data_IF_302024998607
#
_entry.id   IF_302024998607
#
_cell.length_a   1.000
_cell.length_b   1.000
_cell.length_c   1.000
_cell.angle_alpha   90.00
_cell.angle_beta   90.00
_cell.angle_gamma   90.00
#
_symmetry.space_group_name_H-M   'P 1'
#
loop_
_entity.id
_entity.type
_entity.pdbx_description
1 polymer ?
#
# COMPACT_ATOMS: atom_id res chain seq x y z
N UNK A 1 14.76 -23.93 28.42
CA UNK A 1 13.30 -23.40 28.41
C UNK A 1 13.40 -22.60 29.66
N UNK A 2 13.45 -21.41 29.37
CA UNK A 2 13.00 -20.01 30.04
C UNK A 2 11.69 -19.76 30.28
N UNK A 3 11.44 -19.57 31.73
CA UNK A 3 9.87 -18.82 31.88
C UNK A 3 9.31 -17.92 31.01
N UNK A 4 8.39 -17.70 30.78
CA UNK A 4 7.75 -16.50 29.90
C UNK A 4 7.32 -15.81 30.94
N UNK A 5 8.21 -14.56 30.65
CA UNK A 5 8.12 -13.20 31.40
C UNK A 5 6.37 -12.77 31.25
N UNK A 6 5.55 -12.60 32.38
CA UNK A 6 4.39 -11.74 31.97
C UNK A 6 4.78 -10.06 31.42
N UNK A 7 4.68 -10.63 30.42
CA UNK A 7 4.63 -8.98 29.28
C UNK A 7 3.44 -8.16 29.16
N UNK A 8 3.70 -7.19 30.27
CA UNK A 8 2.83 -6.37 29.76
C UNK A 8 3.58 -5.17 28.82
N UNK A 9 2.88 -4.32 27.83
CA UNK A 9 2.63 -3.68 27.42
C UNK A 9 2.27 -2.28 27.11
N UNK A 10 2.76 -0.97 27.32
CA UNK A 10 1.82 0.26 27.08
C UNK A 10 2.40 1.28 26.33
N UNK A 11 1.83 1.74 25.90
CA UNK A 11 1.91 2.77 24.32
C UNK A 11 0.95 4.06 24.92
N UNK A 12 1.89 5.44 24.69
CA UNK A 12 0.86 6.22 24.47
C UNK A 12 1.13 7.00 23.37
N UNK A 13 0.44 7.50 22.20
CA UNK A 13 0.96 8.90 21.45
C UNK A 13 0.12 9.80 21.29
N UNK A 14 0.68 10.78 20.35
CA UNK A 14 -0.47 11.77 19.79
C UNK A 14 -0.49 11.70 18.14
N UNK A 15 -1.38 12.02 17.96
CA UNK A 15 -1.93 12.42 16.36
C UNK A 15 -2.68 13.43 16.05
N UNK A 16 -1.99 14.17 15.31
CA UNK A 16 -2.67 15.42 15.10
C UNK A 16 -3.09 16.51 16.49
N UNK A 17 -2.00 15.89 17.39
CA UNK A 17 -2.30 16.58 18.81
C UNK A 17 -3.04 16.25 19.58
N UNK A 18 -3.63 15.03 19.31
CA UNK A 18 -4.54 14.55 20.19
C UNK A 18 -4.08 13.11 20.76
N UNK A 19 -3.79 12.66 22.43
CA UNK A 19 -3.27 11.96 22.94
C UNK A 19 -3.85 10.58 22.71
N UNK A 20 -3.77 9.76 22.63
CA UNK A 20 -3.69 7.98 22.70
C UNK A 20 -2.99 7.05 23.67
N UNK A 21 -3.22 6.29 24.39
CA UNK A 21 -2.99 5.14 24.79
C UNK A 21 -3.71 3.85 24.68
N UNK A 22 -2.64 2.73 24.73
CA UNK A 22 -3.10 1.57 24.23
C UNK A 22 -2.29 0.59 25.34
N UNK A 23 -2.92 -0.01 25.70
CA UNK A 23 -2.43 -1.45 27.02
C UNK A 23 -2.54 -2.45 25.79
N UNK A 24 -1.41 -3.69 26.36
CA UNK A 24 -1.69 -5.25 26.01
C UNK A 24 -1.08 -5.86 27.71
N UNK A 25 -1.60 -6.85 27.71
CA UNK A 25 -1.27 -8.21 28.30
C UNK A 25 -1.58 -9.42 27.34
N UNK A 26 0.28 -10.01 27.86
CA UNK A 26 0.09 -11.36 26.31
C UNK A 26 0.98 -11.89 27.79
N UNK A 27 -0.17 -12.90 27.75
CA UNK A 27 -0.10 -14.73 28.62
C UNK A 27 0.22 -15.69 27.99
N UNK A 28 0.87 -17.21 28.75
CA UNK A 28 0.86 -18.38 27.56
C UNK A 28 -0.43 -18.47 27.33
N UNK A 29 -1.72 -18.26 28.00
CA UNK A 29 -2.75 -18.78 28.06
C UNK A 29 -4.16 -17.62 27.58
N UNK A 30 -3.61 -16.38 27.55
CA UNK A 30 -4.68 -15.49 27.32
C UNK A 30 -4.05 -14.62 26.67
N UNK A 31 -4.62 -13.50 26.07
CA UNK A 31 -4.28 -12.36 26.05
C UNK A 31 -5.48 -11.13 26.09
N UNK A 32 -5.07 -10.04 26.48
CA UNK A 32 -5.94 -9.29 26.82
C UNK A 32 -5.42 -7.37 25.86
N UNK A 33 -5.98 -7.02 25.32
CA UNK A 33 -5.19 -5.45 24.80
C UNK A 33 -6.30 -4.69 24.87
N UNK A 34 -6.46 -3.51 23.91
CA UNK A 34 -7.18 -2.30 24.35
C UNK A 34 -6.36 -1.12 23.68
N UNK A 35 -7.22 -0.37 22.95
CA UNK A 35 -6.61 1.27 22.85
C UNK A 35 -6.62 1.21 21.53
N UNK A 36 -5.34 1.67 20.88
CA UNK A 36 -5.46 2.46 19.50
C UNK A 36 -4.34 1.52 18.50
N UNK A 37 -3.64 0.70 19.44
CA UNK A 37 -2.39 -0.13 18.55
C UNK A 37 -2.76 -1.38 18.36
N UNK A 38 -2.57 -1.97 19.57
CA UNK A 38 -2.90 -3.82 20.04
C UNK A 38 -3.76 -4.24 19.15
N UNK A 39 -3.99 -4.89 18.37
CA UNK A 39 -4.80 -6.02 17.84
C UNK A 39 -3.74 -7.49 17.61
N UNK A 40 -5.02 -8.45 17.67
CA UNK A 40 -4.32 -9.65 17.81
C UNK A 40 -4.06 -10.31 16.25
N UNK A 41 -4.53 -9.66 15.18
CA UNK A 41 -4.48 -9.86 13.77
C UNK A 41 -3.15 -9.42 12.62
N UNK A 42 -3.06 -9.81 11.50
CA UNK A 42 -1.59 -9.05 11.20
C UNK A 42 -2.68 -8.72 10.47
N UNK A 43 -3.57 -9.03 9.76
CA UNK A 43 -4.81 -8.40 8.46
C UNK A 43 -4.43 -6.92 8.37
N UNK A 44 -4.24 -6.20 7.26
CA UNK A 44 -4.01 -4.85 7.44
C UNK A 44 -4.67 -4.03 7.42
N UNK A 45 -6.13 -4.52 7.01
CA UNK A 45 -6.99 -3.70 6.84
C UNK A 45 -8.35 -4.01 7.59
N UNK A 46 -7.94 -4.66 9.30
CA UNK A 46 -8.79 -5.24 10.21
C UNK A 46 -8.78 -4.04 11.31
N UNK A 47 -9.93 -3.04 11.32
CA UNK A 47 -10.16 -1.65 12.16
C UNK A 47 -9.08 -0.87 11.66
N UNK A 48 -8.40 -0.87 10.98
CA UNK A 48 -7.55 0.05 10.33
C UNK A 48 -7.77 1.44 10.40
N UNK A 49 -7.02 2.73 11.48
CA UNK A 49 -7.55 4.05 10.93
C UNK A 49 -6.98 4.65 9.56
N UNK A 50 -7.93 4.97 8.90
CA UNK A 50 -7.63 4.76 7.73
C UNK A 50 -6.57 6.70 6.96
N UNK A 51 -6.59 7.26 8.22
CA UNK A 51 -6.60 8.90 8.21
C UNK A 51 -4.99 8.55 8.82
N UNK A 52 -4.27 7.76 9.53
CA UNK A 52 -2.73 7.89 9.89
C UNK A 52 -2.38 6.32 9.79
N UNK A 53 -1.15 6.48 9.13
CA UNK A 53 -0.52 5.23 8.62
C UNK A 53 0.80 5.60 9.50
N UNK A 54 1.55 4.11 9.84
CA UNK A 54 3.33 4.46 10.62
C UNK A 54 4.06 3.43 9.80
N UNK A 55 5.02 4.61 9.32
CA UNK A 55 5.76 4.10 8.90
C UNK A 55 7.33 3.76 9.77
N UNK A 56 7.32 3.52 11.05
CA UNK A 56 8.28 2.93 11.80
C UNK A 56 7.70 1.51 11.74
N UNK A 57 9.09 0.76 12.06
CA UNK A 57 9.25 -0.39 11.73
C UNK A 57 8.53 -1.34 13.14
N UNK A 58 8.40 -2.41 13.15
CA UNK A 58 7.48 -2.89 14.97
C UNK A 58 6.58 -2.39 15.31
N UNK A 59 6.08 -1.41 14.92
CA UNK A 59 4.99 -0.87 15.75
C UNK A 59 3.96 -0.96 14.74
N UNK A 60 2.81 -1.78 15.05
CA UNK A 60 1.29 -1.71 14.76
C UNK A 60 0.79 -0.62 14.11
N UNK A 61 -0.13 -0.67 13.10
CA UNK A 61 -0.61 0.59 12.23
C UNK A 61 -1.99 0.75 13.18
N UNK A 62 -2.13 2.27 13.40
CA UNK A 62 -3.17 2.86 13.93
C UNK A 62 -4.78 2.08 13.65
N UNK A 63 -5.66 1.40 14.89
CA UNK A 63 -6.48 1.56 15.00
C UNK A 63 -7.44 2.50 15.44
N UNK A 64 -8.64 2.56 14.90
CA UNK A 64 -10.37 2.35 16.04
C UNK A 64 -9.91 1.80 16.93
N UNK A 65 -10.44 2.33 18.16
CA UNK A 65 -10.44 2.11 19.61
C UNK A 65 -10.93 0.68 19.74
N UNK A 66 -10.18 0.15 20.25
CA UNK A 66 -10.81 -1.12 19.71
C UNK A 66 -10.65 -2.33 22.04
N UNK A 67 -10.89 -3.13 21.50
CA UNK A 67 -10.77 -4.15 23.26
C UNK A 67 -10.38 -6.21 22.75
N UNK A 68 -10.26 -6.44 22.74
CA UNK A 68 -9.24 -7.98 22.38
C UNK A 68 -9.49 -8.23 23.98
N UNK A 69 -10.08 -9.73 23.99
CA UNK A 69 -10.09 -10.36 24.90
C UNK A 69 -10.05 -12.03 24.39
N UNK A 70 -8.58 -12.98 24.60
CA UNK A 70 -8.63 -14.24 23.63
C UNK A 70 -8.00 -15.25 24.49
N UNK A 71 -8.25 -16.29 24.28
CA UNK A 71 -7.63 -17.77 24.72
C UNK A 71 -6.66 -18.20 23.92
N UNK A 72 -5.40 -18.75 24.37
CA UNK A 72 -4.53 -19.07 23.46
C UNK A 72 -3.70 -20.94 23.63
N UNK A 73 -4.00 -21.26 23.08
CA UNK A 73 -3.65 -22.52 22.80
C UNK A 73 -2.68 -23.46 21.81
N UNK A 74 -1.72 -23.86 21.87
CA UNK A 74 -0.44 -24.72 21.09
C UNK A 74 -0.59 -23.53 19.52
N UNK A 75 -0.23 -22.23 20.16
CA UNK A 75 -0.70 -21.67 19.15
C UNK A 75 -2.07 -21.10 18.16
N UNK A 76 -3.09 -21.75 18.47
CA UNK A 76 -4.09 -20.98 17.95
C UNK A 76 -4.71 -19.94 19.33
N UNK A 77 -5.05 -18.87 19.09
CA UNK A 77 -5.76 -17.68 19.01
C UNK A 77 -7.25 -17.88 19.08
N UNK A 78 -8.12 -17.53 20.11
CA UNK A 78 -9.69 -17.46 19.56
C UNK A 78 -9.93 -16.65 20.77
N UNK A 79 -10.80 -15.09 20.32
CA UNK A 79 -11.34 -14.60 21.31
C UNK A 79 -12.39 -13.72 20.55
N UNK A 80 -12.80 -12.78 21.61
CA UNK A 80 -14.17 -11.78 21.04
C UNK A 80 -13.26 -10.38 21.13
N UNK A 81 -14.26 -9.34 20.40
CA UNK A 81 -13.49 -8.13 20.34
C UNK A 81 -14.64 -6.89 20.54
N UNK A 82 -14.12 -5.78 21.10
CA UNK A 82 -15.24 -4.87 20.79
C UNK A 82 -14.19 -3.65 19.84
N UNK A 83 -15.32 -2.87 19.18
CA UNK A 83 -14.82 -1.77 18.40
C UNK A 83 -15.47 -0.63 18.24
N UNK A 84 -14.83 0.41 18.94
CA UNK A 84 -15.89 1.42 18.60
C UNK A 84 -16.97 2.24 17.16
N UNK A 85 -16.69 1.37 16.43
CA UNK A 85 -16.97 1.66 15.14
C UNK A 85 -17.53 0.24 14.53
N UNK A 86 -17.30 -1.04 14.39
CA UNK A 86 -17.62 -1.99 13.97
C UNK A 86 -18.29 -3.05 14.83
N UNK A 87 -18.18 -2.94 16.37
CA UNK A 87 -18.33 -4.13 17.40
C UNK A 87 -18.62 -3.43 18.72
N UNK A 88 -19.63 -2.17 18.84
CA UNK A 88 -19.19 -1.41 19.74
C UNK A 88 -21.03 -1.94 20.78
N UNK A 89 -22.49 -2.39 20.09
CA UNK A 89 -23.06 -3.00 20.56
C UNK A 89 -22.79 -4.68 20.99
N UNK A 90 -22.96 -5.41 19.89
CA UNK A 90 -22.24 -7.13 19.29
C UNK A 90 -20.70 -7.60 19.24
N UNK A 91 -20.43 -7.85 20.80
CA UNK A 91 -19.37 -8.22 20.16
C UNK A 91 -18.74 -8.78 19.06
N UNK A 92 -17.70 -8.86 18.25
CA UNK A 92 -17.34 -9.41 17.19
C UNK A 92 -16.48 -10.12 17.89
N UNK A 93 -15.77 -11.71 16.78
CA UNK A 93 -15.19 -13.02 17.29
C UNK A 93 -14.01 -12.54 16.07
N UNK A 94 -12.89 -13.27 16.90
CA UNK A 94 -11.35 -13.68 15.49
C UNK A 94 -11.16 -14.77 16.23
N UNK A 95 -10.37 -15.25 15.28
CA UNK A 95 -9.87 -16.74 15.11
C UNK A 95 -8.26 -16.44 14.23
N UNK A 96 -7.09 -17.08 14.80
CA UNK A 96 -6.04 -16.93 14.34
C UNK A 96 -5.30 -18.63 14.69
N UNK A 97 -4.84 -19.31 13.75
CA UNK A 97 -4.44 -20.57 13.61
C UNK A 97 -2.62 -20.60 13.77
N UNK A 98 -2.46 -21.57 14.21
CA UNK A 98 -0.82 -21.98 14.25
C UNK A 98 -0.19 -21.20 12.89
N UNK A 99 1.33 -20.37 13.24
CA UNK A 99 2.27 -20.04 12.59
C UNK A 99 1.27 -18.69 11.67
N UNK A 100 0.52 -18.36 12.37
CA UNK A 100 -0.78 -17.42 11.69
C UNK A 100 -0.70 -17.62 10.24
N UNK A 101 -0.92 -18.74 9.52
CA UNK A 101 -1.55 -19.75 8.08
C UNK A 101 -2.85 -18.80 8.23
N UNK A 102 -3.36 -18.30 8.96
CA UNK A 102 -4.98 -18.58 8.44
C UNK A 102 -5.53 -17.50 10.07
N UNK A 103 -5.91 -16.31 9.40
CA UNK A 103 -6.61 -15.79 10.73
C UNK A 103 -8.27 -14.82 9.66
N UNK A 104 -8.71 -14.61 11.18
CA UNK A 104 -10.61 -14.72 10.36
C UNK A 104 -11.42 -13.94 11.64
N UNK A 105 -11.73 -12.57 11.65
CA UNK A 105 -12.42 -12.05 12.23
C UNK A 105 -13.87 -11.47 11.66
N UNK A 106 -14.79 -11.86 12.05
CA UNK A 106 -16.43 -11.15 11.89
C UNK A 106 -16.98 -10.55 12.99
N UNK A 107 -17.68 -9.17 12.42
CA UNK A 107 -18.09 -8.70 13.37
C UNK A 107 -19.67 -8.96 13.05
N UNK A 108 -20.37 -8.96 13.83
CA UNK A 108 -22.09 -9.23 14.11
C UNK A 108 -23.20 -8.42 13.65
N UNK A 109 -22.69 -7.32 14.32
CA UNK A 109 -22.88 -5.69 14.57
C UNK A 109 -23.32 -5.29 12.72
N UNK A 110 -21.42 -5.47 12.02
CA UNK A 110 -21.52 -4.66 10.70
C UNK A 110 -21.98 -5.65 9.87
N UNK A 111 -22.26 -7.24 10.00
CA UNK A 111 -21.74 -7.86 9.58
C UNK A 111 -20.75 -8.10 8.34
N UNK A 112 -19.18 -7.81 8.64
CA UNK A 112 -18.08 -7.01 7.93
C UNK A 112 -17.38 -8.68 8.79
N UNK A 113 -16.69 -9.20 7.91
CA UNK A 113 -15.09 -10.77 7.82
C UNK A 113 -14.28 -9.79 7.45
N UNK A 114 -13.06 -10.57 8.15
CA UNK A 114 -12.04 -10.61 8.01
C UNK A 114 -11.09 -11.77 7.51
N UNK A 115 -10.43 -12.07 6.62
CA UNK A 115 -9.49 -13.42 6.29
C UNK A 115 -7.91 -12.60 5.89
N UNK A 116 -7.10 -13.50 6.61
CA UNK A 116 -5.91 -13.85 6.09
C UNK A 116 -5.40 -14.86 6.21
N UNK A 117 -4.99 -15.15 4.98
CA UNK A 117 -4.12 -16.78 4.28
C UNK A 117 -2.57 -15.98 4.64
N UNK A 118 -1.85 -16.65 5.26
CA UNK A 118 -0.14 -16.21 4.63
C UNK A 118 0.29 -17.82 4.81
N UNK A 119 0.92 -17.94 3.60
CA UNK A 119 1.98 -19.22 3.62
C UNK A 119 3.54 -18.78 3.19
N UNK A 120 4.70 -19.17 4.11
CA UNK A 120 6.12 -19.28 4.37
C UNK A 120 6.75 -20.46 3.87
N UNK A 121 7.01 -20.89 3.07
CA UNK A 121 7.70 -22.06 2.75
C UNK A 121 8.66 -22.45 3.57
N UNK A 122 9.81 -21.15 4.13
CA UNK A 122 10.44 -21.45 5.42
C UNK A 122 9.90 -22.62 6.46
N UNK A 123 8.39 -22.31 6.66
CA UNK A 123 7.90 -22.69 7.72
C UNK A 123 7.89 -24.59 7.80
N UNK A 124 7.20 -24.57 6.33
CA UNK A 124 7.80 -25.71 5.89
C UNK A 124 8.83 -26.51 5.71
N UNK A 125 10.09 -25.87 5.94
CA UNK A 125 11.03 -26.51 5.83
C UNK A 125 12.09 -26.58 4.30
N UNK A 126 10.87 -25.90 3.51
CA UNK A 126 11.36 -25.28 1.94
C UNK A 126 12.18 -24.91 2.18
N UNK A 127 13.50 -24.37 1.93
CA UNK A 127 14.20 -23.36 1.57
C UNK A 127 14.65 -22.62 0.43
N UNK A 128 14.28 -23.11 -1.02
CA UNK A 128 14.69 -23.10 -1.78
C UNK A 128 13.72 -24.22 -3.11
N UNK A 129 12.90 -23.49 -3.95
CA UNK A 129 12.92 -22.17 -3.89
C UNK A 129 11.95 -21.70 -3.03
N UNK A 130 12.10 -20.40 -2.51
CA UNK A 130 11.45 -19.51 -1.77
C UNK A 130 10.03 -19.23 -1.63
N UNK A 131 9.11 -19.80 -1.30
CA UNK A 131 7.62 -18.83 -1.83
C UNK A 131 7.08 -18.57 -0.67
N UNK A 132 6.37 -17.26 -0.86
CA UNK A 132 5.73 -16.36 -0.30
C UNK A 132 4.30 -15.88 -1.05
N UNK A 133 3.50 -16.60 -0.21
CA UNK A 133 1.61 -16.24 -0.91
C UNK A 133 1.21 -15.50 0.51
N UNK A 134 0.45 -14.32 0.52
CA UNK A 134 -0.35 -13.55 1.19
C UNK A 134 -1.72 -13.51 0.20
N UNK A 135 -3.11 -13.37 1.26
CA UNK A 135 -4.04 -13.05 0.79
C UNK A 135 -4.48 -12.24 1.92
N UNK A 136 -5.17 -11.20 1.42
CA UNK A 136 -6.03 -10.47 2.70
C UNK A 136 -7.47 -9.79 2.23
N UNK A 137 -8.70 -10.27 3.10
CA UNK A 137 -9.70 -9.83 2.48
C UNK A 137 -10.05 -9.04 3.24
N UNK A 138 -11.07 -8.31 3.37
CA UNK A 138 -12.39 -7.77 4.14
C UNK A 138 -13.52 -7.36 3.64
N UNK A 139 -14.67 -7.70 3.50
CA UNK A 139 -15.93 -7.44 3.28
C UNK A 139 -16.79 -7.32 3.72
N UNK A 140 -17.82 -6.50 3.41
CA UNK A 140 -19.11 -6.41 4.05
C UNK A 140 -20.39 -6.68 3.33
N UNK A 141 -21.19 -7.35 3.87
CA UNK A 141 -22.30 -7.96 3.13
C UNK A 141 -21.69 -8.75 1.77
N UNK A 142 -22.14 -8.39 0.70
CA UNK A 142 -21.67 -9.19 -0.68
C UNK A 142 -20.49 -8.47 -0.94
N UNK A 143 -20.13 -7.38 -0.80
CA UNK A 143 -18.59 -6.77 -1.63
C UNK A 143 -17.59 -7.29 -0.79
N UNK A 144 -16.31 -7.76 -1.58
CA UNK A 144 -15.64 -8.40 -1.01
C UNK A 144 -14.27 -7.29 -1.90
N UNK A 145 -13.38 -6.78 -0.43
CA UNK A 145 -12.34 -6.37 -1.10
C UNK A 145 -10.98 -6.67 -0.69
N UNK A 146 -9.83 -6.93 -0.78
CA UNK A 146 -8.47 -7.16 -0.26
C UNK A 146 -7.57 -6.75 -0.84
N UNK A 147 -6.38 -7.75 -0.86
CA UNK A 147 -4.78 -7.95 -1.47
C UNK A 147 -4.72 -9.42 -1.93
N UNK A 148 -3.67 -9.67 -2.72
CA UNK A 148 -2.99 -11.04 -2.84
C UNK A 148 -1.50 -10.67 -3.33
N UNK A 149 -0.49 -11.42 -2.68
CA UNK A 149 0.81 -11.39 -3.22
C UNK A 149 1.20 -12.75 -3.08
N UNK A 150 1.53 -13.25 -3.99
CA UNK A 150 2.42 -14.32 -4.48
C UNK A 150 3.94 -14.01 -4.94
N UNK A 151 4.95 -14.72 -4.30
CA UNK A 151 6.33 -14.57 -4.92
C UNK A 151 7.32 -15.81 -5.09
N UNK A 152 7.64 -16.57 -5.76
CA UNK A 152 8.54 -17.72 -6.13
C UNK A 152 9.68 -17.43 -6.57
N UNK A 153 10.40 -17.14 -5.18
CA UNK A 153 12.20 -16.80 -5.27
C UNK A 153 12.96 -17.47 -5.71
N UNK A 154 14.25 -17.89 -6.60
CA UNK A 154 15.53 -18.48 -6.52
C UNK A 154 16.43 -17.46 -6.34
N UNK A 155 17.72 -17.92 -6.49
CA UNK A 155 19.02 -16.72 -6.34
C UNK A 155 19.61 -15.86 -7.18
N UNK A 156 18.14 -16.18 -8.63
CA UNK A 156 18.86 -15.12 -9.67
C UNK A 156 17.21 -14.98 -10.17
N UNK A 157 16.34 -15.36 -9.80
CA UNK A 157 14.53 -15.43 -10.75
C UNK A 157 14.20 -15.20 -9.76
N UNK A 158 12.98 -14.16 -9.80
CA UNK A 158 11.60 -14.42 -8.83
C UNK A 158 10.61 -14.14 -9.96
N UNK A 159 9.60 -14.53 -9.55
CA UNK A 159 8.17 -14.38 -10.03
C UNK A 159 7.12 -13.68 -9.44
N UNK A 160 6.35 -12.59 -9.59
CA UNK A 160 5.68 -11.96 -8.65
C UNK A 160 4.06 -12.00 -9.24
N UNK A 161 3.30 -11.94 -8.39
CA UNK A 161 1.89 -11.81 -8.93
C UNK A 161 1.48 -11.13 -7.96
N UNK A 162 0.59 -9.92 -8.09
CA UNK A 162 0.19 -8.91 -7.03
C UNK A 162 -1.39 -8.78 -7.76
N UNK A 163 -2.28 -8.95 -6.62
CA UNK A 163 -3.50 -9.02 -6.99
C UNK A 163 -3.93 -7.26 -5.82
N UNK A 164 -4.98 -6.57 -6.41
CA UNK A 164 -5.60 -5.57 -5.20
C UNK A 164 -7.51 -5.57 -5.88
N UNK A 165 -7.78 -5.43 -5.19
CA UNK A 165 -9.21 -4.78 -5.08
C UNK A 165 -9.88 -3.73 -4.08
N UNK A 166 -10.11 -2.68 -4.21
CA UNK A 166 -10.63 -1.95 -3.20
C UNK A 166 -10.49 -0.68 -2.91
N UNK A 167 -10.39 0.37 -2.41
CA UNK A 167 -10.53 2.03 -3.05
C UNK A 167 -9.47 2.61 -3.35
N UNK A 168 -10.19 3.69 -4.48
CA UNK A 168 -9.09 4.15 -5.36
C UNK A 168 -7.99 4.85 -4.78
N UNK A 169 -8.40 5.72 -4.03
CA UNK A 169 -7.18 6.21 -3.19
C UNK A 169 -6.06 5.80 -2.60
N UNK A 170 -6.08 4.03 -2.88
CA UNK A 170 -5.14 3.68 -2.37
C UNK A 170 -3.96 3.10 -3.53
N UNK A 171 -4.62 2.91 -4.52
CA UNK A 171 -3.78 3.09 -5.46
C UNK A 171 -3.60 3.95 -6.85
N UNK A 172 -3.90 5.56 -6.32
CA UNK A 172 -4.01 6.36 -7.53
C UNK A 172 -3.62 8.11 -6.51
N UNK A 173 -3.59 7.82 -5.23
CA UNK A 173 -3.05 8.94 -4.51
C UNK A 173 -1.75 9.34 -4.50
N UNK A 174 -1.02 10.15 -4.61
CA UNK A 174 0.65 10.38 -4.22
C UNK A 174 0.54 11.34 -3.03
N UNK A 175 -0.44 11.98 -2.49
CA UNK A 175 -0.33 12.73 -1.58
C UNK A 175 -1.14 11.75 -0.66
N UNK A 176 -1.24 12.53 0.61
CA UNK A 176 -1.64 11.79 1.41
C UNK A 176 -3.67 12.19 2.07
N UNK A 177 -3.77 13.53 1.68
CA UNK A 177 -5.29 14.07 1.01
C UNK A 177 -5.51 13.08 -0.15
N UNK A 178 -6.13 12.30 1.09
CA UNK A 178 -7.18 10.75 -0.06
C UNK A 178 -8.79 11.72 -0.28
N UNK A 179 -9.12 12.26 -0.06
CA UNK A 179 -9.98 12.87 0.05
C UNK A 179 -10.75 13.11 -1.17
N UNK A 180 -10.35 13.34 -2.44
CA UNK A 180 -10.72 13.57 -3.53
C UNK A 180 -10.76 12.44 -4.99
N UNK A 181 -9.69 11.17 -4.45
CA UNK A 181 -9.91 10.04 -5.47
C UNK A 181 -11.10 9.12 -4.52
N UNK A 182 -12.76 9.24 -4.83
CA UNK A 182 -13.62 8.75 -4.59
C UNK A 182 -14.49 7.24 -5.49
N UNK A 183 -13.48 6.07 -5.13
CA UNK A 183 -14.12 5.26 -6.14
C UNK A 183 -13.61 3.82 -5.87
N UNK A 184 -13.76 2.72 -6.31
CA UNK A 184 -13.12 1.30 -6.80
C UNK A 184 -11.98 0.88 -7.59
N UNK A 185 -10.67 0.56 -7.76
CA UNK A 185 -9.93 0.01 -8.05
C UNK A 185 -9.22 -1.48 -7.81
N UNK A 186 -9.07 -1.79 -8.82
CA UNK A 186 -8.62 -2.83 -8.93
C UNK A 186 -7.39 -3.26 -9.96
N UNK A 187 -6.22 -4.18 -9.54
CA UNK A 187 -5.03 -4.37 -9.99
C UNK A 187 -4.83 -5.43 -10.13
N UNK A 188 -4.27 -6.18 -10.98
CA UNK A 188 -3.15 -7.14 -10.91
C UNK A 188 -1.83 -7.52 -11.74
N UNK A 189 -0.79 -7.28 -11.47
CA UNK A 189 0.16 -7.42 -11.74
C UNK A 189 0.78 -8.89 -11.95
N UNK A 190 1.67 -8.80 -12.96
CA UNK A 190 2.80 -10.45 -12.96
C UNK A 190 4.05 -9.63 -13.26
N UNK A 191 4.84 -10.30 -12.64
CA UNK A 191 6.41 -10.03 -12.94
C UNK A 191 7.26 -11.03 -12.79
N UNK A 192 8.18 -10.86 -14.06
CA UNK A 192 9.16 -11.70 -13.54
C UNK A 192 10.54 -10.81 -13.54
N UNK A 193 11.45 -10.92 -12.79
CA UNK A 193 12.54 -10.19 -12.25
C UNK A 193 13.81 -11.58 -11.94
N UNK A 194 14.85 -11.19 -12.85
CA UNK A 194 16.17 -11.61 -13.20
C UNK A 194 17.29 -10.97 -12.88
N UNK A 195 18.38 -11.24 -11.91
CA UNK A 195 19.25 -10.24 -10.82
C UNK A 195 19.26 -9.05 -10.84
N UNK A 196 17.82 -8.79 -10.65
CA UNK A 196 17.94 -7.25 -10.50
C UNK A 196 17.60 -6.21 -11.61
N UNK A 197 18.26 -6.39 -12.72
CA UNK A 197 18.25 -5.96 -13.72
C UNK A 197 17.80 -5.85 -15.29
N UNK A 198 16.77 -7.54 -15.18
CA UNK A 198 16.31 -7.98 -15.90
C UNK A 198 15.04 -7.72 -15.31
N UNK A 199 13.58 -7.27 -16.09
CA UNK A 199 12.86 -7.85 -15.42
C UNK A 199 11.08 -7.59 -17.01
N UNK A 200 10.42 -8.77 -16.47
CA UNK A 200 9.27 -8.14 -17.74
C UNK A 200 8.03 -8.63 -16.72
N UNK A 201 7.09 -7.35 -17.29
CA UNK A 201 5.84 -7.52 -16.69
C UNK A 201 4.77 -7.13 -17.34
N UNK A 202 3.68 -7.41 -16.80
CA UNK A 202 1.79 -7.31 -17.19
C UNK A 202 1.58 -6.43 -15.77
N UNK A 203 0.92 -5.35 -16.19
CA UNK A 203 -0.19 -4.88 -15.11
C UNK A 203 -1.17 -4.63 -16.07
N UNK A 204 -2.26 -4.70 -15.45
CA UNK A 204 -3.81 -4.44 -15.37
C UNK A 204 -4.13 -3.77 -14.44
N UNK A 205 -4.61 -2.63 -14.51
CA UNK A 205 -5.35 -1.74 -13.55
C UNK A 205 -6.78 -1.35 -14.44
N UNK A 206 -7.38 -0.50 -12.90
CA UNK A 206 -9.05 -0.27 -13.12
C UNK A 206 -9.57 0.96 -12.30
N UNK A 207 -9.73 1.88 -12.25
CA UNK A 207 -10.08 2.36 -11.74
C UNK A 207 -12.15 2.88 -12.21
N UNK A 208 -12.93 2.67 -11.08
CA UNK A 208 -14.35 3.20 -11.44
C UNK A 208 -14.61 3.96 -10.16
N UNK A 209 -14.63 5.38 -10.79
CA UNK A 209 -15.38 6.68 -9.85
C UNK A 209 -16.50 5.88 -9.27
N UNK A 210 -16.76 6.17 -8.11
CA UNK A 210 -18.02 6.11 -7.41
C UNK A 210 -18.98 6.59 -8.62
N UNK A 211 -19.99 6.18 -8.80
CA UNK A 211 -21.31 6.45 -9.10
C UNK A 211 -21.91 7.34 -8.27
N UNK A 212 -22.81 9.15 -8.32
CA UNK A 212 -23.11 9.59 -7.22
C UNK A 212 -24.56 9.04 -7.24
N UNK A 213 -24.85 7.98 -5.95
CA UNK A 213 -26.09 7.42 -6.20
C UNK A 213 -26.79 8.38 -5.44
N UNK A 214 -27.74 9.82 -6.28
CA UNK A 214 -28.65 10.59 -5.30
C UNK A 214 -29.89 9.71 -4.72
N UNK A 215 -29.49 8.74 -4.26
CA UNK A 215 -30.68 8.02 -4.06
C UNK A 215 -30.82 8.12 -1.88
N UNK A 216 -29.69 8.93 -1.58
CA UNK A 216 -29.54 9.34 -0.32
C UNK A 216 -29.70 10.95 0.18
N UNK A 217 -29.99 11.69 -0.81
CA UNK A 217 -29.95 13.13 -0.76
C UNK A 217 -31.09 13.68 -0.72
N UNK A 218 -32.21 13.31 0.25
CA UNK A 218 -33.39 13.63 0.28
C UNK A 218 -33.55 14.93 1.34
N UNK A 219 -32.12 15.18 1.96
CA UNK A 219 -31.92 16.44 2.80
C UNK A 219 -31.21 17.94 2.70
N UNK A 220 -30.84 18.14 1.24
CA UNK A 220 -30.36 18.91 0.77
C UNK A 220 -31.06 20.10 -0.33
N UNK A 221 -31.41 21.34 -0.02
CA UNK A 221 -31.85 22.46 -0.25
C UNK A 221 -31.95 22.42 -1.84
N UNK A 222 -33.29 23.02 -2.27
CA UNK A 222 -33.33 23.08 -4.16
C UNK A 222 -31.94 23.53 -4.67
N UNK A 223 -31.73 24.85 -3.87
CA UNK A 223 -30.60 25.54 -4.56
C UNK A 223 -28.88 25.08 -4.59
N UNK A 224 -28.71 23.94 -3.23
CA UNK A 224 -27.44 23.41 -3.69
C UNK A 224 -27.89 22.00 -4.54
N UNK A 225 -29.42 21.62 -4.70
CA UNK A 225 -29.64 20.46 -6.03
C UNK A 225 -29.10 21.30 -7.23
N UNK A 226 -29.73 22.26 -7.40
CA UNK A 226 -29.44 23.14 -8.56
C UNK A 226 -27.71 23.50 -9.15
N UNK A 227 -27.10 24.09 -8.40
CA UNK A 227 -25.39 24.32 -8.50
C UNK A 227 -25.03 22.10 -8.10
N UNK A 228 -25.44 21.29 -7.78
CA UNK A 228 -24.60 20.05 -8.25
C UNK A 228 -25.14 19.55 -9.18
N UNK A 229 -26.52 20.05 -10.19
CA UNK A 229 -26.73 19.85 -11.56
C UNK A 229 -26.12 20.41 -12.26
N UNK A 230 -25.73 21.69 -12.02
CA UNK A 230 -25.10 22.34 -13.18
C UNK A 230 -23.47 21.68 -13.23
N UNK A 231 -22.61 21.25 -11.96
CA UNK A 231 -22.00 20.24 -11.87
C UNK A 231 -21.48 19.26 -12.27
N UNK A 232 -22.87 18.70 -12.24
CA UNK A 232 -23.03 17.26 -13.19
C UNK A 232 -22.97 17.60 -14.30
N UNK A 233 -24.02 18.56 -14.86
CA UNK A 233 -23.54 18.96 -16.60
C UNK A 233 -21.74 18.81 -17.14
N UNK A 234 -21.55 19.98 -16.02
CA UNK A 234 -19.82 20.11 -16.36
C UNK A 234 -19.06 18.70 -15.99
N UNK A 235 -19.35 17.84 -15.20
CA UNK A 235 -18.54 16.50 -15.25
C UNK A 235 -19.60 15.03 -16.51
N UNK A 236 -20.58 15.35 -16.60
CA UNK A 236 -21.35 14.42 -18.17
C UNK A 236 -20.31 14.73 -19.13
N UNK A 237 -19.86 16.49 -19.49
CA UNK A 237 -19.03 15.94 -20.44
C UNK A 237 -17.76 15.46 -20.56
N UNK A 238 -17.30 14.85 -19.27
CA UNK A 238 -16.15 14.28 -19.33
C UNK A 238 -16.70 12.84 -18.91
N UNK A 239 -16.69 12.21 -20.22
CA UNK A 239 -17.18 10.50 -20.37
C UNK A 239 -16.85 9.73 -18.78
N UNK A 240 -17.65 9.19 -18.33
CA UNK A 240 -17.77 8.18 -17.20
C UNK A 240 -16.94 6.89 -17.64
N UNK A 241 -16.26 6.70 -18.35
CA UNK A 241 -15.38 5.65 -18.88
C UNK A 241 -14.68 5.25 -17.81
N UNK A 242 -14.98 3.84 -17.08
CA UNK A 242 -13.91 3.59 -16.39
C UNK A 242 -12.40 3.30 -17.07
N UNK A 243 -11.61 4.23 -16.42
CA UNK A 243 -9.98 4.27 -17.07
C UNK A 243 -9.71 2.58 -16.75
N UNK A 244 -9.16 2.48 -17.75
CA UNK A 244 -8.35 1.27 -17.83
C UNK A 244 -6.62 1.50 -18.29
N UNK A 245 -5.83 0.77 -17.49
CA UNK A 245 -4.83 0.94 -17.89
C UNK A 245 -4.16 -0.85 -18.15
N UNK A 246 -3.54 -1.23 -19.38
CA UNK A 246 -2.98 -2.23 -19.14
C UNK A 246 -1.84 -1.99 -20.15
N UNK A 247 -0.91 -2.55 -19.68
CA UNK A 247 0.78 -2.14 -19.47
C UNK A 247 1.53 -3.60 -19.88
N UNK A 248 2.58 -3.82 -20.93
CA UNK A 248 3.13 -4.77 -20.97
C UNK A 248 4.83 -4.43 -21.10
N UNK A 249 5.81 -4.53 -20.14
CA UNK A 249 6.78 -3.75 -19.65
C UNK A 249 7.97 -4.93 -19.84
N UNK A 250 9.20 -4.40 -20.19
CA UNK A 250 10.33 -5.41 -20.93
C UNK A 250 11.27 -4.27 -20.35
N UNK A 251 12.40 -4.63 -19.39
CA UNK A 251 13.41 -4.21 -18.82
C UNK A 251 14.94 -4.64 -19.34
N UNK A 252 15.61 -4.56 -20.02
CA UNK A 252 16.90 -5.26 -19.82
C UNK A 252 18.06 -4.94 -20.10
N UNK A 253 19.15 -5.38 -19.63
CA UNK A 253 20.75 -4.71 -19.79
C UNK A 253 21.19 -4.43 -21.65
N UNK A 254 21.67 -3.87 -21.64
CA UNK A 254 22.33 -3.46 -23.00
C UNK A 254 23.95 -4.47 -22.26
N UNK A 255 24.22 -3.65 -21.34
CA UNK A 255 25.57 -3.41 -20.38
C UNK A 255 25.31 -3.40 -19.72
N UNK A 256 25.78 -4.55 -18.65
CA UNK A 256 26.04 -4.37 -17.15
C UNK A 256 26.81 -4.74 -16.64
N UNK A 257 27.82 -4.00 -15.45
CA UNK A 257 29.15 -4.27 -14.63
C UNK A 257 28.32 -4.36 -13.62
N UNK A 258 28.95 -5.33 -12.25
CA UNK A 258 28.37 -5.20 -10.96
C UNK A 258 29.30 -4.12 -10.01
N UNK A 259 30.32 -3.54 -10.39
CA UNK A 259 31.11 -1.74 -9.87
C UNK A 259 30.48 -1.10 -10.41
N UNK A 260 30.30 -0.89 -11.99
CA UNK A 260 29.74 0.53 -12.70
C UNK A 260 28.48 0.75 -12.62
N UNK A 261 27.54 -0.10 -12.53
CA UNK A 261 26.28 -0.70 -13.11
C UNK A 261 25.86 -0.74 -14.14
N UNK A 262 24.68 -0.36 -14.99
CA UNK A 262 24.54 -0.57 -15.99
C UNK A 262 23.36 -0.15 -16.70
N UNK A 263 23.28 -0.15 -18.50
CA UNK A 263 22.43 0.72 -19.27
C UNK A 263 21.67 -0.60 -19.89
N UNK A 264 20.46 0.17 -19.11
CA UNK A 264 18.90 -0.76 -19.69
C UNK A 264 18.00 -0.17 -20.12
N UNK A 265 17.80 -0.75 -21.49
CA UNK A 265 16.45 -0.60 -22.40
C UNK A 265 14.75 -0.88 -21.98
N UNK A 266 14.14 0.06 -22.32
CA UNK A 266 12.88 -0.23 -21.65
C UNK A 266 11.86 -0.15 -23.02
N UNK A 267 11.31 -1.12 -22.73
CA UNK A 267 9.98 -0.90 -23.86
C UNK A 267 8.55 -1.45 -22.63
N UNK A 268 7.87 -0.56 -22.97
CA UNK A 268 6.45 -0.22 -22.43
C UNK A 268 5.43 -0.05 -23.27
N UNK A 269 4.25 -1.02 -23.65
CA UNK A 269 3.06 -0.88 -24.31
C UNK A 269 2.19 -0.67 -23.50
N UNK A 270 1.06 0.53 -24.11
CA UNK A 270 0.63 0.99 -23.33
C UNK A 270 -0.97 0.63 -23.52
N UNK A 271 -2.16 0.68 -23.60
CA UNK A 271 -3.67 0.32 -23.65
C UNK A 271 -3.98 1.42 -25.13
N UNK A 272 -4.02 2.39 -24.99
CA UNK A 272 -3.93 3.72 -26.03
C UNK A 272 -2.63 3.37 -27.14
N UNK A 273 -2.18 2.01 -27.46
CA UNK A 273 -1.44 1.98 -28.31
C UNK A 273 -0.25 2.92 -28.75
N UNK A 274 0.19 3.38 -27.34
CA UNK A 274 1.29 3.87 -27.02
C UNK A 274 2.37 3.52 -26.72
N UNK A 275 3.44 3.28 -27.61
CA UNK A 275 4.55 2.33 -26.98
C UNK A 275 5.88 3.60 -26.73
N UNK A 276 6.38 3.18 -25.62
CA UNK A 276 7.41 3.45 -24.54
C UNK A 276 8.52 3.53 -24.85
N UNK A 277 9.94 4.12 -25.52
CA UNK A 277 10.98 3.24 -25.16
C UNK A 277 11.91 4.13 -24.70
N UNK A 278 12.48 3.89 -23.37
CA UNK A 278 13.29 4.03 -22.77
C UNK A 278 14.82 3.84 -22.22
N UNK A 279 15.66 4.38 -21.83
CA UNK A 279 17.19 4.41 -21.72
C UNK A 279 17.35 4.79 -19.77
N UNK A 280 17.64 3.63 -19.06
CA UNK A 280 18.07 3.71 -17.90
C UNK A 280 19.12 3.49 -17.32
N UNK A 281 19.43 4.31 -16.59
CA UNK A 281 21.00 3.62 -15.76
C UNK A 281 20.81 2.95 -14.57
N UNK A 282 20.96 2.08 -14.46
CA UNK A 282 20.96 0.62 -13.52
C UNK A 282 21.93 0.58 -12.22
N UNK A 283 22.35 0.75 -11.18
CA UNK A 283 23.20 0.05 -10.22
C UNK A 283 22.74 -0.47 -9.00
N UNK A 284 22.71 -2.04 -8.76
CA UNK A 284 22.43 -2.45 -7.57
C UNK A 284 23.35 -2.64 -6.64
N UNK A 285 24.09 -2.47 -5.73
CA UNK A 285 24.99 -2.88 -4.98
C UNK A 285 23.93 -3.45 -3.25
N UNK A 286 24.89 -4.17 -2.45
CA UNK A 286 24.42 -4.71 -0.84
C UNK A 286 23.79 -3.88 -0.03
N UNK A 287 24.46 -2.41 -0.28
CA UNK A 287 23.80 -1.61 0.51
C UNK A 287 23.45 -0.18 -0.19
N UNK A 288 22.91 -0.30 -1.29
CA UNK A 288 22.69 1.07 -1.54
C UNK A 288 22.14 0.44 -3.71
N UNK A 289 20.86 1.12 -3.75
CA UNK A 289 20.43 0.80 -5.39
C UNK A 289 20.10 2.24 -5.74
N UNK A 290 20.87 2.41 -7.27
CA UNK A 290 20.03 3.64 -7.60
C UNK A 290 19.43 3.32 -9.42
N UNK A 291 18.93 4.03 -9.66
CA UNK A 291 18.36 3.48 -11.32
C UNK A 291 17.28 4.42 -11.64
N UNK A 292 18.03 5.76 -12.42
CA UNK A 292 17.19 6.92 -12.95
C UNK A 292 17.28 6.44 -14.98
N UNK A 293 16.07 7.23 -15.23
CA UNK A 293 16.13 6.89 -17.05
C UNK A 293 15.09 7.73 -17.38
N UNK A 294 15.01 7.78 -18.24
CA UNK A 294 13.88 8.92 -19.64
C UNK A 294 12.95 7.69 -20.58
N UNK A 295 12.17 8.02 -20.56
CA UNK A 295 10.94 7.01 -21.44
C UNK A 295 10.54 8.01 -22.78
N UNK A 296 10.63 7.96 -24.10
CA UNK A 296 10.14 8.58 -25.13
C UNK A 296 8.39 7.50 -25.78
N UNK A 297 7.45 8.53 -25.66
CA UNK A 297 6.30 7.52 -26.27
C UNK A 297 6.15 8.13 -27.49
N UNK A 298 5.77 7.45 -28.19
CA UNK A 298 5.38 7.52 -29.51
C UNK A 298 3.71 8.97 -29.88
N UNK A 299 3.20 8.87 -28.73
CA UNK A 299 2.23 10.36 -29.23
C UNK A 299 2.92 11.27 -28.52
N UNK A 300 4.54 11.65 -28.53
CA UNK A 300 5.43 12.87 -28.40
C UNK A 300 5.36 12.96 -26.64
N UNK A 301 5.02 12.16 -25.61
CA UNK A 301 5.49 12.08 -24.08
C UNK A 301 6.61 11.73 -23.73
N UNK A 302 7.13 12.47 -22.73
CA UNK A 302 8.13 11.83 -22.26
C UNK A 302 8.20 12.20 -20.81
N UNK A 303 8.39 11.34 -20.16
CA UNK A 303 8.86 10.90 -18.78
C UNK A 303 10.28 11.19 -18.37
N UNK A 304 10.41 11.17 -17.08
CA UNK A 304 11.90 11.58 -16.48
C UNK A 304 11.85 10.68 -15.31
N UNK A 305 12.26 9.53 -14.84
CA UNK A 305 11.64 8.81 -13.55
C UNK A 305 13.27 8.19 -13.09
N UNK A 306 13.24 8.11 -11.71
CA UNK A 306 14.54 7.57 -10.84
C UNK A 306 14.06 6.95 -9.06
N UNK A 307 14.59 6.05 -8.90
CA UNK A 307 14.74 5.97 -7.57
C UNK A 307 16.18 5.96 -7.28
N UNK A 308 16.14 6.14 -5.62
CA UNK A 308 17.35 5.56 -4.63
C UNK A 308 16.94 5.12 -3.44
N UNK A 309 18.02 3.92 -2.75
CA UNK A 309 17.76 3.51 -1.83
C UNK A 309 19.24 3.50 -1.40
N UNK A 310 19.67 4.21 -0.21
CA UNK A 310 21.22 3.94 0.44
C UNK A 310 20.50 3.19 2.01
N UNK A 311 21.82 2.25 2.34
CA UNK A 311 21.50 1.79 3.56
C UNK A 311 22.63 2.22 4.32
N UNK A 312 22.65 3.45 4.71
CA UNK A 312 23.71 4.14 5.02
C UNK A 312 24.16 3.45 6.52
N UNK A 313 23.43 2.23 6.85
CA UNK A 313 24.20 1.52 8.37
C UNK A 313 23.18 0.83 8.16
N UNK A 314 23.41 -0.35 9.74
CA UNK A 314 22.22 -1.28 9.97
C UNK A 314 21.07 -0.35 10.28
N UNK A 315 20.66 0.55 11.02
CA UNK A 315 19.41 1.44 11.29
C UNK A 315 18.83 2.34 10.41
N UNK A 316 19.63 2.98 9.48
CA UNK A 316 19.18 4.10 8.72
C UNK A 316 19.26 3.44 7.41
N UNK A 317 18.19 3.95 6.67
CA UNK A 317 17.96 3.69 5.09
C UNK A 317 17.09 5.29 4.71
N UNK A 318 18.20 5.67 4.12
CA UNK A 318 17.54 6.87 3.03
C UNK A 318 17.12 5.89 1.56
N UNK A 319 15.85 6.58 1.52
CA UNK A 319 14.86 6.38 -0.12
C UNK A 319 14.56 7.78 -0.24
N UNK A 320 14.44 7.60 -1.98
CA UNK A 320 13.82 8.51 -2.73
C UNK A 320 13.32 7.96 -3.59
N UNK A 321 12.72 8.64 -4.63
CA UNK A 321 11.91 8.81 -5.71
C UNK A 321 11.68 9.69 -6.53
N UNK A 322 11.35 10.31 -8.17
CA UNK A 322 11.49 11.02 -8.73
C UNK A 322 10.52 10.61 -9.89
N UNK A 323 9.91 11.75 -10.36
CA UNK A 323 8.62 11.33 -11.68
C UNK A 323 9.01 13.23 -12.27
N UNK A 324 9.54 13.16 -13.64
CA UNK A 324 8.77 14.23 -13.95
C UNK A 324 8.43 14.46 -15.75
N UNK A 325 7.15 14.66 -15.72
CA UNK A 325 6.77 14.16 -17.08
C UNK A 325 6.81 15.80 -18.11
N UNK A 326 7.27 15.64 -19.20
CA UNK A 326 6.76 17.01 -20.05
C UNK A 326 5.54 17.50 -20.34
N UNK A 327 5.67 19.12 -20.26
CA UNK A 327 4.43 19.59 -20.17
C UNK A 327 3.56 19.31 -21.55
N UNK A 328 2.56 18.74 -21.61
CA UNK A 328 1.68 18.87 -22.66
C UNK A 328 1.34 17.16 -22.50
N UNK A 329 2.05 16.19 -21.98
CA UNK A 329 1.98 14.93 -21.74
C UNK A 329 0.57 14.26 -21.61
N UNK A 330 -0.29 13.71 -22.66
CA UNK A 330 -1.34 13.46 -22.92
C UNK A 330 -2.01 12.33 -21.65
N UNK A 331 -0.81 11.09 -21.41
CA UNK A 331 -0.94 9.96 -21.20
C UNK A 331 -0.44 9.69 -19.69
N UNK A 332 -1.17 9.01 -18.53
CA UNK A 332 -0.88 9.13 -16.79
C UNK A 332 0.16 8.33 -17.46
N UNK A 333 1.07 8.21 -15.81
CA UNK A 333 2.40 7.28 -15.50
C UNK A 333 2.26 6.36 -15.13
N UNK A 334 3.14 5.66 -14.82
CA UNK A 334 2.99 4.81 -13.96
C UNK A 334 4.45 4.92 -13.00
N UNK A 335 4.65 5.62 -11.40
CA UNK A 335 4.72 5.32 -10.30
C UNK A 335 5.54 4.44 -9.70
N UNK A 336 6.22 4.19 -9.79
CA UNK A 336 7.01 2.64 -9.27
C UNK A 336 7.44 3.65 -7.46
N UNK A 337 6.66 3.69 -6.87
CA UNK A 337 6.78 4.17 -5.19
C UNK A 337 7.27 3.28 -4.37
N UNK A 338 8.14 3.11 -3.85
CA UNK A 338 8.61 2.38 -2.55
C UNK A 338 8.00 2.70 -1.38
N UNK A 339 6.57 2.60 -1.75
CA UNK A 339 5.48 2.36 -0.29
C UNK A 339 5.57 1.42 0.81
N UNK A 340 6.52 1.87 2.08
CA UNK A 340 6.40 0.70 3.15
C UNK A 340 4.95 0.08 3.09
N UNK A 341 5.28 -0.93 3.16
CA UNK A 341 3.51 -1.93 3.20
C UNK A 341 2.46 -2.27 2.63
N UNK A 342 2.38 -1.19 1.75
CA UNK A 342 0.95 -1.54 0.67
C UNK A 342 1.47 -2.39 -0.35
N UNK A 343 1.04 -3.67 -0.85
CA UNK A 343 1.74 -4.85 -0.98
C UNK A 343 1.86 -4.51 -2.92
N UNK A 344 1.18 -3.51 -3.46
CA UNK A 344 1.29 -3.32 -4.59
C UNK A 344 2.79 -2.71 -5.32
N UNK A 345 3.16 -1.49 -4.62
CA UNK A 345 4.52 -0.71 -4.77
C UNK A 345 4.22 0.23 -6.07
N UNK A 346 2.88 0.22 -6.41
CA UNK A 346 2.49 0.83 -7.30
C UNK A 346 1.66 1.84 -7.46
N UNK A 347 2.05 2.99 -7.91
CA UNK A 347 1.07 4.37 -8.24
C UNK A 347 0.80 4.87 -9.70
N UNK A 348 -0.66 4.42 -9.91
CA UNK A 348 -0.75 5.29 -11.30
C UNK A 348 -1.04 7.12 -10.88
N UNK A 349 -0.42 7.91 -11.50
CA UNK A 349 -0.51 9.07 -11.17
C UNK A 349 -0.91 10.07 -12.52
N UNK A 350 -1.64 11.24 -12.35
CA UNK A 350 -1.73 11.97 -13.36
C UNK A 350 -0.72 13.61 -12.61
N UNK A 351 0.29 13.19 -12.21
CA UNK A 351 1.26 14.10 -11.72
C UNK A 351 2.55 14.48 -12.73
N UNK A 352 2.59 15.89 -12.99
CA UNK A 352 3.30 16.35 -13.85
C UNK A 352 4.74 16.48 -13.41
N UNK A 353 4.71 16.54 -12.01
CA UNK A 353 6.05 15.97 -11.02
C UNK A 353 5.87 15.65 -9.74
N UNK A 354 6.59 14.70 -8.97
CA UNK A 354 5.94 13.83 -8.10
C UNK A 354 7.77 13.73 -7.43
N UNK A 355 8.29 14.05 -6.16
CA UNK A 355 9.44 13.71 -5.71
C UNK A 355 9.26 13.44 -4.53
N UNK A 356 9.66 12.13 -3.99
CA UNK A 356 9.57 11.76 -2.70
C UNK A 356 11.31 11.48 -1.93
N UNK A 357 11.36 11.97 -0.57
CA UNK A 357 12.09 11.38 0.58
C UNK A 357 12.10 10.93 1.56
N UNK A 358 12.16 9.73 2.04
CA UNK A 358 12.37 8.95 3.02
C UNK A 358 13.67 8.67 3.80
N UNK A 359 13.72 9.36 5.07
CA UNK A 359 14.76 8.45 6.12
C UNK A 359 13.93 7.93 7.27
N UNK A 360 14.43 6.60 7.16
CA UNK A 360 13.51 5.57 8.01
C UNK A 360 14.98 4.72 9.05
N UNK A 361 14.54 5.02 10.16
CA UNK A 361 15.22 3.83 11.48
C UNK A 361 14.26 3.29 12.07
N UNK A 362 14.60 2.19 13.35
CA UNK A 362 13.63 1.69 13.86
C UNK A 362 13.04 2.73 14.64
N UNK A 363 13.78 4.28 14.93
CA UNK A 363 12.94 5.20 15.96
C UNK A 363 12.46 6.10 15.13
N UNK A 364 13.02 6.65 14.29
CA UNK A 364 12.78 8.04 13.60
C UNK A 364 12.20 7.22 12.01
N UNK A 365 10.72 7.95 11.23
CA UNK A 365 10.96 8.04 10.22
C UNK A 365 10.28 9.42 9.82
N UNK A 366 11.31 10.01 8.77
CA UNK A 366 11.23 11.75 8.48
C UNK A 366 10.55 11.27 6.64
N UNK A 367 9.52 11.77 6.54
CA UNK A 367 8.98 11.91 4.85
C UNK A 367 8.58 13.01 4.13
N UNK A 368 9.29 13.25 3.16
CA UNK A 368 8.89 14.29 2.47
C UNK A 368 8.43 14.17 1.19
N UNK A 369 7.32 14.69 0.49
CA UNK A 369 6.63 14.61 -0.84
C UNK A 369 6.67 16.10 -1.33
N UNK A 370 6.91 16.15 -2.37
CA UNK A 370 6.25 17.62 -2.92
C UNK A 370 5.83 16.80 -4.74
N UNK A 371 4.19 17.13 -5.00
CA UNK A 371 3.84 16.91 -6.19
C UNK A 371 3.21 18.08 -6.73
N UNK A 372 2.67 18.00 -7.97
CA UNK A 372 2.35 18.80 -8.92
C UNK A 372 1.26 18.31 -9.74
N UNK A 373 -0.06 18.63 -9.70
CA UNK A 373 -0.97 18.04 -11.00
C UNK A 373 -0.61 18.62 -12.52
N UNK A 374 -1.31 17.78 -13.30
CA UNK A 374 -1.31 18.16 -14.92
C UNK A 374 -2.13 19.57 -15.16
N UNK A 375 -3.36 19.12 -14.29
CA UNK A 375 -4.33 19.96 -14.94
C UNK A 375 -4.47 21.54 -14.17
N UNK A 376 -4.31 21.19 -12.49
CA UNK A 376 -4.46 22.50 -11.93
C UNK A 376 -2.97 22.57 -11.59
N UNK A 377 -2.02 23.57 -11.43
CA UNK A 377 -0.57 23.93 -11.30
C UNK A 377 -0.39 24.07 -9.44
N UNK A 378 -1.74 23.80 -8.90
CA UNK A 378 -1.67 22.92 -7.17
C UNK A 378 -0.46 22.50 -7.10
N UNK A 379 0.82 23.01 -6.51
CA UNK A 379 1.77 22.15 -6.04
C UNK A 379 1.46 21.53 -4.64
N UNK A 380 1.38 20.86 -4.26
CA UNK A 380 1.40 19.98 -2.64
C UNK A 380 2.64 19.73 -1.99
N UNK A 381 3.08 19.98 -1.04
CA UNK A 381 4.31 19.46 -0.34
C UNK A 381 3.66 18.89 1.04
N UNK A 382 4.09 17.80 1.37
CA UNK A 382 3.97 17.13 2.60
C UNK A 382 5.24 16.37 3.36
N UNK A 383 5.02 17.10 4.86
CA UNK A 383 6.13 16.67 5.49
C UNK A 383 5.87 15.51 6.64
N UNK A 384 6.18 14.53 7.09
CA UNK A 384 5.84 13.84 8.17
C UNK A 384 6.93 12.96 9.04
N UNK A 385 6.77 13.61 9.71
CA UNK A 385 7.96 12.88 11.01
C UNK A 385 7.22 12.03 12.07
N UNK A 386 7.58 10.88 12.11
CA UNK A 386 7.43 10.33 13.59
C UNK A 386 8.66 9.75 14.10
N UNK A 387 8.72 9.76 15.67
CA UNK A 387 9.36 9.51 16.30
C UNK A 387 9.07 8.46 17.72
N UNK A 388 9.97 7.74 17.94
CA UNK A 388 9.54 6.61 19.19
C UNK A 388 10.70 6.58 19.63
N UNK A 389 10.35 6.62 21.23
CA UNK A 389 10.86 6.60 22.47
C UNK A 389 10.47 5.37 23.03
N UNK A 390 11.89 4.80 22.89
CA UNK A 390 11.54 3.52 24.93
C UNK A 390 12.03 3.81 25.89
N UNK A 391 11.10 3.27 26.97
CA UNK A 391 11.16 3.86 27.69
C UNK A 391 11.31 2.55 28.91
#
# INVERSE_FOLDING_TARGET
MFPLSNCFTGFIETRNGSPFFSGQIDQKFFRASFGHRFRPLENFYFLRDNNFYTALPGIDQPIHKAGFLGFKWKDWSIGAYYSEQEAKSKPGIYFISPWKLFEFAYSPEMKKHYVSINFYSDQFGLTSPKIVSRIQTFGQKKEIDGTFYSSISSQKLEFKLTGYRGKSEDLFALDPDRSELKGKAQLTRLGIVSNSYFSLEWIRAWNRPLEFDLKQSDSFSSDILQLLDSEKKFRQDLDPSSKRWEIIAGKAPIFYDFFWGGILLALRNYSNETIGRGIYYGLVRKNFTIEAGQEWRINGDSITEGKWSFRLNEFWNLEGAFLFQKEGNKTDSLFEARTARDETSLIFTDRSSSFRLRLLSPYIAFTVSHSRRKENKNEGIWINLQAQFIF
#
